data_IF_441821344352
#
_entry.id   IF_441821344352
#
_cell.length_a   1.000
_cell.length_b   1.000
_cell.length_c   1.000
_cell.angle_alpha   90.00
_cell.angle_beta   90.00
_cell.angle_gamma   90.00
#
_symmetry.space_group_name_H-M   'P 1'
#
loop_
_entity.id
_entity.type
_entity.pdbx_description
1 polymer ?
#
# COMPACT_ATOMS: atom_id res chain seq x y z
N UNK A 1 -7.81 28.12 2.31
CA UNK A 1 -7.73 27.13 0.98
C UNK A 1 -6.89 26.11 1.36
N UNK A 2 -7.58 25.21 1.42
CA UNK A 2 -7.17 23.68 1.72
C UNK A 2 -5.53 23.33 0.78
N UNK A 3 -4.77 23.16 1.59
CA UNK A 3 -3.39 23.11 1.15
C UNK A 3 -3.81 21.41 0.33
N UNK A 4 -3.17 21.57 -1.15
CA UNK A 4 -3.48 20.40 -1.79
C UNK A 4 -2.81 19.38 -1.60
N UNK A 5 -2.97 18.44 -1.41
CA UNK A 5 -2.38 17.11 -0.51
C UNK A 5 -1.57 16.27 -1.98
N UNK A 6 -0.31 16.40 -2.17
CA UNK A 6 0.39 15.76 -2.94
C UNK A 6 -0.07 14.16 -2.97
N UNK A 7 -0.45 13.13 -3.69
CA UNK A 7 -0.67 12.06 -4.11
C UNK A 7 -0.09 11.16 -2.99
N UNK A 8 -0.69 9.93 -2.39
CA UNK A 8 0.07 9.23 -1.32
C UNK A 8 0.81 8.05 -1.77
N UNK A 9 1.76 7.64 -2.02
CA UNK A 9 2.16 6.24 -2.68
C UNK A 9 2.94 5.32 -1.53
N UNK A 10 2.78 4.01 -1.80
CA UNK A 10 3.27 2.98 -1.01
C UNK A 10 3.73 2.04 -2.37
N UNK A 11 5.06 1.58 -1.97
CA UNK A 11 5.87 0.80 -2.14
C UNK A 11 5.49 -0.97 -1.79
N UNK A 12 4.56 -1.54 -1.66
CA UNK A 12 5.00 -2.88 -1.18
C UNK A 12 5.45 -4.46 -1.78
N UNK A 13 5.96 -4.80 -0.76
CA UNK A 13 6.53 -6.22 -1.15
C UNK A 13 8.37 -5.71 -1.09
N UNK A 14 8.54 -4.42 0.50
CA UNK A 14 9.73 -4.34 0.20
C UNK A 14 10.57 -5.69 0.77
N UNK A 15 12.11 -6.31 -0.11
CA UNK A 15 12.91 -7.22 0.73
C UNK A 15 14.06 -7.07 0.65
N UNK A 16 14.81 -5.89 0.05
CA UNK A 16 15.83 -5.82 0.01
C UNK A 16 16.37 -4.42 0.12
N UNK A 17 17.49 -3.99 0.83
CA UNK A 17 18.30 -2.80 1.20
C UNK A 17 18.33 -1.85 -0.38
N UNK A 18 18.22 -1.85 -1.20
CA UNK A 18 17.81 -1.83 -2.89
C UNK A 18 16.94 -0.88 -2.94
N UNK A 19 15.85 -1.94 -2.65
CA UNK A 19 13.84 -1.21 -3.02
C UNK A 19 14.12 -0.01 -1.94
N UNK A 20 14.68 -0.35 -0.37
CA UNK A 20 14.50 0.28 0.43
C UNK A 20 14.92 2.06 -0.40
N UNK A 21 16.50 2.30 -0.53
CA UNK A 21 16.96 3.25 -0.91
C UNK A 21 16.52 3.50 -2.43
N UNK A 22 15.42 2.74 -3.40
CA UNK A 22 15.18 3.21 -4.66
C UNK A 22 13.83 3.98 -4.26
N UNK A 23 12.86 3.50 -3.50
CA UNK A 23 11.75 4.15 -2.41
C UNK A 23 12.28 5.51 -1.78
N UNK A 24 13.05 5.39 -0.94
CA UNK A 24 13.60 6.50 -0.81
C UNK A 24 13.77 7.52 -1.78
N UNK A 25 14.57 7.40 -2.34
CA UNK A 25 14.92 8.25 -3.38
C UNK A 25 13.72 8.99 -4.68
N UNK A 26 12.85 7.65 -4.65
CA UNK A 26 11.76 8.52 -5.06
C UNK A 26 10.61 9.50 -4.02
N UNK A 27 10.85 9.35 -2.92
CA UNK A 27 10.37 10.07 -1.96
C UNK A 27 8.92 9.57 -1.86
N UNK A 28 8.75 8.09 -1.69
CA UNK A 28 7.30 7.45 -1.35
C UNK A 28 7.29 7.91 -0.23
N UNK A 29 5.64 7.90 0.66
CA UNK A 29 5.11 8.06 1.58
C UNK A 29 5.13 6.96 2.53
N UNK A 30 5.25 5.72 2.32
CA UNK A 30 5.43 4.13 2.97
C UNK A 30 6.06 2.95 1.82
N UNK A 31 6.34 2.58 2.63
CA UNK A 31 6.99 0.97 2.40
C UNK A 31 6.18 -0.21 3.19
N UNK A 32 6.11 -1.23 2.08
CA UNK A 32 4.88 -2.38 2.63
C UNK A 32 6.02 -3.62 2.92
N UNK A 33 5.86 -4.50 4.04
CA UNK A 33 6.54 -5.43 4.56
C UNK A 33 5.87 -6.44 4.54
N UNK A 34 6.10 -7.83 3.56
CA UNK A 34 4.75 -8.80 3.34
C UNK A 34 4.97 -10.12 4.55
N UNK A 35 4.08 -10.34 5.45
CA UNK A 35 4.37 -11.69 6.34
C UNK A 35 3.22 -13.00 6.00
N UNK A 36 2.70 -12.61 4.99
CA UNK A 36 1.85 -13.46 4.54
C UNK A 36 2.53 -14.43 3.66
N UNK A 37 2.36 -15.57 3.17
CA UNK A 37 3.49 -16.28 2.03
C UNK A 37 2.96 -15.75 0.86
N UNK A 38 4.57 -15.41 -0.12
CA UNK A 38 4.86 -15.21 -1.04
C UNK A 38 5.87 -15.19 -1.40
N UNK A 39 6.64 -14.56 -3.18
CA UNK A 39 7.39 -14.63 -2.89
C UNK A 39 8.36 -12.87 -2.34
N UNK A 40 7.42 -12.16 -1.60
CA UNK A 40 7.69 -10.83 -1.10
C UNK A 40 7.90 -10.96 0.42
N UNK A 41 7.71 -12.53 0.85
CA UNK A 41 7.45 -12.62 2.41
C UNK A 41 8.91 -12.49 3.04
N UNK A 42 8.89 -11.54 3.92
CA UNK A 42 10.00 -11.08 4.85
C UNK A 42 9.76 -11.82 6.68
N UNK A 43 10.84 -12.11 7.37
CA UNK A 43 10.66 -12.64 8.87
C UNK A 43 10.42 -11.00 9.32
N UNK A 44 9.43 -10.89 10.68
CA UNK A 44 10.12 -9.67 11.50
C UNK A 44 11.49 -8.71 11.72
N UNK A 45 12.24 -9.89 12.07
CA UNK A 45 13.88 -9.15 12.27
C UNK A 45 14.26 -8.66 10.40
N UNK A 46 13.73 -9.55 9.63
CA UNK A 46 14.34 -9.01 8.21
C UNK A 46 13.67 -7.69 7.98
N UNK A 47 12.29 -7.28 8.51
CA UNK A 47 11.68 -6.29 7.76
C UNK A 47 12.26 -5.41 8.93
N UNK A 48 12.52 -5.48 10.34
CA UNK A 48 13.28 -4.68 10.94
C UNK A 48 14.56 -3.93 10.86
N UNK A 49 15.48 -4.87 10.02
CA UNK A 49 16.35 -4.24 9.48
C UNK A 49 16.65 -3.17 8.15
N UNK A 50 15.32 -3.77 7.23
CA UNK A 50 15.35 -2.99 5.81
C UNK A 50 14.88 -1.93 6.52
N UNK A 51 13.37 -1.48 7.39
CA UNK A 51 13.00 -0.46 7.75
C UNK A 51 14.21 0.49 8.55
N UNK A 52 15.18 0.06 8.95
CA UNK A 52 15.91 1.02 9.99
C UNK A 52 16.72 1.59 8.65
N UNK A 53 17.00 1.41 7.74
CA UNK A 53 17.78 1.87 6.15
C UNK A 53 16.41 2.69 5.84
N UNK A 54 15.34 2.95 6.17
CA UNK A 54 14.54 3.88 5.64
C UNK A 54 14.81 5.53 6.33
N UNK A 55 14.54 6.65 5.92
CA UNK A 55 14.44 7.86 6.06
C UNK A 55 13.72 7.96 7.16
N UNK A 56 13.59 9.05 8.17
CA UNK A 56 12.80 9.54 8.85
C UNK A 56 11.71 10.25 7.59
N UNK A 57 10.21 10.09 8.18
CA UNK A 57 9.20 10.33 6.68
C UNK A 57 8.27 9.48 5.98
N UNK A 58 8.91 8.12 5.76
CA UNK A 58 8.51 6.84 5.18
C UNK A 58 8.34 5.77 6.38
N UNK A 59 6.96 5.47 6.09
CA UNK A 59 6.00 5.11 6.93
C UNK A 59 5.91 3.52 6.51
N UNK A 60 6.35 2.77 7.79
CA UNK A 60 6.62 1.12 7.76
C UNK A 60 5.18 0.47 8.04
N UNK A 61 4.54 -0.18 6.63
CA UNK A 61 3.84 -0.95 6.97
C UNK A 61 3.55 -2.05 6.97
N UNK A 62 3.58 -2.99 8.00
CA UNK A 62 3.31 -4.64 8.24
C UNK A 62 1.80 -5.38 7.39
N UNK A 63 2.41 -5.83 6.47
CA UNK A 63 1.01 -6.66 5.36
C UNK A 63 0.87 -7.87 5.66
N UNK A 64 0.32 -8.43 6.51
CA UNK A 64 -0.47 -9.63 6.58
C UNK A 64 -1.56 -10.19 6.23
N UNK A 65 -2.43 -11.56 5.86
CA UNK A 65 -3.55 -12.05 5.53
C UNK A 65 -3.88 -12.85 6.31
N UNK A 66 -5.19 -13.16 6.82
CA UNK A 66 -5.60 -14.21 8.11
C UNK A 66 -4.12 -14.47 9.14
N UNK A 67 -3.95 -13.08 9.77
CA UNK A 67 -2.81 -13.93 10.48
C UNK A 67 -3.11 -14.22 12.10
N UNK A 68 -2.83 -15.22 12.95
CA UNK A 68 -2.85 -15.50 13.85
C UNK A 68 -2.24 -14.76 14.75
N UNK A 69 -2.78 -14.22 16.08
CA UNK A 69 -2.79 -12.94 16.98
C UNK A 69 -1.24 -13.29 17.33
N UNK A 70 -0.56 -14.44 17.92
CA UNK A 70 0.12 -14.65 17.96
C UNK A 70 1.43 -13.77 17.33
N UNK A 71 1.38 -14.00 15.82
CA UNK A 71 2.40 -13.77 14.64
C UNK A 71 2.04 -11.86 14.36
N UNK A 72 0.82 -11.56 15.29
CA UNK A 72 0.54 -10.11 15.13
C UNK A 72 1.09 -9.50 15.95
N UNK A 73 1.12 -10.08 17.04
CA UNK A 73 2.12 -9.65 18.56
C UNK A 73 3.96 -9.27 18.20
N UNK A 74 3.98 -10.67 17.51
CA UNK A 74 5.55 -10.71 17.27
C UNK A 74 5.80 -9.84 16.33
N UNK A 75 5.34 -9.43 15.16
CA UNK A 75 5.60 -8.45 13.99
C UNK A 75 5.61 -7.33 14.87
N UNK A 76 4.49 -7.00 15.60
CA UNK A 76 4.28 -5.28 16.01
C UNK A 76 5.08 -5.08 17.04
N UNK A 77 5.92 -6.09 17.53
CA UNK A 77 7.11 -6.09 18.75
C UNK A 77 8.12 -6.23 18.52
N UNK A 78 8.57 -6.58 17.06
CA UNK A 78 9.96 -6.21 16.69
C UNK A 78 9.87 -5.15 15.35
N UNK A 79 8.87 -5.38 14.51
CA UNK A 79 9.22 -4.01 13.50
C UNK A 79 8.61 -2.92 14.03
N UNK A 80 8.05 -2.87 14.90
CA UNK A 80 7.40 -1.44 15.38
C UNK A 80 6.60 -0.95 14.14
N UNK A 81 5.65 -1.38 13.41
CA UNK A 81 5.13 -0.43 12.21
C UNK A 81 3.98 0.58 12.79
N UNK A 82 4.51 1.57 11.49
CA UNK A 82 3.24 2.99 11.90
C UNK A 82 2.02 2.18 11.73
N UNK A 83 1.76 1.13 10.61
CA UNK A 83 0.35 0.69 10.14
C UNK A 83 0.84 -0.76 9.85
N UNK A 84 -0.47 -1.35 10.22
CA UNK A 84 -0.70 -2.47 10.33
C UNK A 84 -1.64 -2.98 9.01
N UNK A 85 -1.68 -3.15 8.13
CA UNK A 85 -2.85 -3.86 7.05
C UNK A 85 -2.94 -5.39 7.12
N UNK A 86 -3.75 -5.37 7.03
CA UNK A 86 -4.88 -6.87 6.59
C UNK A 86 -6.65 -6.52 6.53
N UNK A 87 -7.04 -7.63 5.96
CA UNK A 87 -8.19 -7.73 5.38
C UNK A 87 -9.31 -7.47 6.70
N UNK A 88 -10.13 -6.63 6.28
CA UNK A 88 -10.92 -6.02 7.01
C UNK A 88 -11.91 -7.09 7.86
N UNK A 89 -12.05 -8.03 7.41
CA UNK A 89 -12.68 -9.47 8.32
C UNK A 89 -11.68 -9.62 9.11
N UNK A 90 -10.55 -9.62 8.74
CA UNK A 90 -9.73 -10.04 10.22
C UNK A 90 -9.86 -9.31 11.62
N UNK A 91 -9.65 -7.77 11.37
CA UNK A 91 -10.00 -6.84 12.08
C UNK A 91 -10.60 -6.87 13.41
N UNK A 92 -11.98 -8.15 12.80
CA UNK A 92 -12.93 -8.30 14.14
C UNK A 92 -12.47 -9.16 15.44
N UNK A 93 -11.30 -9.70 14.99
CA UNK A 93 -10.62 -10.75 15.94
C UNK A 93 -9.31 -10.31 16.25
N UNK A 94 -8.74 -9.59 15.35
CA UNK A 94 -6.91 -9.15 15.99
C UNK A 94 -7.66 -8.43 16.63
N UNK A 95 -6.28 -8.38 17.77
CA UNK A 95 -5.87 -7.04 18.98
C UNK A 95 -4.46 -6.69 18.52
N UNK A 96 -4.75 -5.37 17.55
CA UNK A 96 -3.29 -4.60 17.28
C UNK A 96 -3.02 -3.28 18.29
N UNK A 97 -1.58 -2.75 18.66
CA UNK A 97 -1.90 -2.27 19.60
C UNK A 97 -2.45 -0.77 19.34
N UNK A 98 -2.67 -0.49 20.30
CA UNK A 98 -3.53 1.31 19.89
C UNK A 98 -2.52 2.30 19.17
N UNK A 99 -0.97 2.29 19.70
CA UNK A 99 -0.30 3.22 18.74
C UNK A 99 0.04 3.17 17.59
N UNK A 100 -0.34 1.72 16.83
CA UNK A 100 -0.03 1.29 15.65
C UNK A 100 -1.52 1.72 15.00
N UNK A 101 -1.58 2.18 13.63
CA UNK A 101 -2.57 2.52 13.54
C UNK A 101 -2.99 1.67 12.15
N UNK A 102 -4.48 1.02 11.72
CA UNK A 102 -4.65 0.00 11.24
C UNK A 102 -5.37 0.64 9.59
N UNK A 103 -4.94 0.23 8.69
CA UNK A 103 -5.20 -0.30 6.81
C UNK A 103 -5.68 -1.45 6.94
N UNK A 104 -7.07 -1.03 6.78
CA UNK A 104 -7.94 -2.44 6.28
C UNK A 104 -7.98 -2.33 5.05
N UNK A 105 -7.86 -3.49 4.28
CA UNK A 105 -8.17 -4.02 2.93
C UNK A 105 -9.57 -4.31 2.69
N UNK A 106 -10.04 -3.53 1.62
CA UNK A 106 -11.29 -4.44 1.17
C UNK A 106 -11.37 -4.45 -0.03
N UNK A 107 -11.53 -6.20 -0.63
CA UNK A 107 -11.61 -6.80 -1.89
C UNK A 107 -12.86 -6.31 -2.34
N UNK A 108 -12.45 -6.29 -3.86
CA UNK A 108 -13.74 -6.33 -4.62
C UNK A 108 -14.33 -7.34 -4.74
N UNK A 109 -15.42 -7.76 -4.92
CA UNK A 109 -16.19 -9.16 -4.37
C UNK A 109 -16.52 -9.48 -3.08
N UNK A 110 -15.98 -8.40 -1.95
CA UNK A 110 -16.16 -9.03 -0.44
C UNK A 110 -17.22 -7.83 0.06
N UNK A 111 -17.96 -8.10 0.95
CA UNK A 111 -18.83 -7.15 1.77
C UNK A 111 -18.10 -6.12 1.65
N UNK A 112 -18.58 -5.14 1.68
CA UNK A 112 -18.19 -3.59 1.59
C UNK A 112 -18.17 -3.60 3.28
N UNK A 113 -17.46 -2.60 4.00
CA UNK A 113 -17.94 -2.05 5.43
C UNK A 113 -18.90 -1.16 5.26
N UNK A 114 -19.84 -1.14 6.19
CA UNK A 114 -20.25 0.12 7.16
C UNK A 114 -20.75 0.16 8.49
N UNK A 115 -20.18 1.67 8.84
CA UNK A 115 -19.46 2.15 7.95
C UNK A 115 -18.45 1.95 7.52
N UNK A 116 -17.77 2.86 6.40
CA UNK A 116 -16.62 2.98 5.56
C UNK A 116 -15.58 3.18 6.45
N UNK A 117 -14.76 2.36 6.81
CA UNK A 117 -13.20 2.85 7.49
C UNK A 117 -13.09 4.63 6.44
N UNK A 118 -11.88 4.94 7.58
CA UNK A 118 -11.68 6.49 6.95
C UNK A 118 -10.78 7.00 6.27
N UNK A 119 -10.32 5.69 6.44
CA UNK A 119 -8.47 5.21 5.23
C UNK A 119 -8.69 3.69 5.02
N UNK A 120 -8.89 3.03 4.23
CA UNK A 120 -9.05 2.08 3.27
C UNK A 120 -7.81 1.53 2.05
N UNK A 121 -7.20 0.64 2.18
CA UNK A 121 -7.15 0.24 0.48
C UNK A 121 -7.64 -0.56 -0.21
N UNK A 122 -8.14 -0.53 -1.66
CA UNK A 122 -9.04 -0.94 -2.02
C UNK A 122 -8.39 -1.45 -3.30
N UNK A 123 -8.26 -3.45 -3.52
CA UNK A 123 -7.76 -4.21 -4.25
C UNK A 123 -8.36 -5.26 -4.92
N UNK A 124 -8.26 -5.57 -6.26
CA UNK A 124 -8.92 -7.05 -6.51
C UNK A 124 -9.69 -7.99 -5.97
N UNK A 125 -9.64 -9.03 -6.57
CA UNK A 125 -10.46 -10.32 -5.79
C UNK A 125 -9.32 -11.01 -4.74
N UNK A 126 -8.18 -10.76 -5.39
CA UNK A 126 -6.78 -12.09 -5.02
C UNK A 126 -5.57 -10.54 -5.02
N UNK A 127 -4.50 -10.94 -3.96
CA UNK A 127 -3.47 -9.82 -3.89
C UNK A 127 -2.38 -10.34 -4.65
N UNK A 128 -1.84 -9.35 -5.12
CA UNK A 128 -0.15 -10.34 -5.39
C UNK A 128 -0.58 -10.37 -6.77
N UNK A 129 -0.58 -10.93 -7.87
CA UNK A 129 -1.00 -11.59 -9.00
C UNK A 129 -1.50 -10.56 -9.97
N UNK A 130 -1.06 -9.26 -9.92
CA UNK A 130 -1.71 -8.37 -11.03
C UNK A 130 -2.79 -7.90 -11.21
N UNK A 131 -3.69 -8.56 -10.68
CA UNK A 131 -4.71 -8.52 -11.12
C UNK A 131 -5.92 -6.82 -11.05
N UNK A 132 -6.34 -6.16 -11.95
CA UNK A 132 -6.36 -5.06 -12.22
C UNK A 132 -7.63 -4.75 -10.94
N UNK A 133 -7.83 -3.55 -10.50
CA UNK A 133 -9.28 -3.45 -9.36
C UNK A 133 -10.61 -2.90 -10.25
N UNK A 134 -11.45 -2.93 -9.69
CA UNK A 134 -12.63 -2.59 -10.16
C UNK A 134 -12.26 -0.95 -10.19
N UNK A 135 -12.40 -0.30 -11.24
CA UNK A 135 -11.94 1.29 -11.29
C UNK A 135 -13.19 1.81 -10.93
N UNK A 136 -14.36 1.47 -11.85
CA UNK A 136 -16.17 1.85 -11.39
C UNK A 136 -16.36 2.00 -9.81
N UNK A 137 -16.44 0.37 -8.88
CA UNK A 137 -16.36 0.82 -7.52
C UNK A 137 -15.18 1.24 -6.94
N UNK A 138 -13.89 1.30 -7.33
CA UNK A 138 -13.06 1.99 -6.71
C UNK A 138 -13.78 3.61 -6.59
N UNK A 139 -13.38 4.39 -7.65
CA UNK A 139 -14.33 5.68 -8.07
C UNK A 139 -15.52 5.85 -6.32
N UNK A 140 -16.35 5.11 -7.03
CA UNK A 140 -17.41 5.78 -5.47
C UNK A 140 -16.91 5.56 -3.98
N UNK A 141 -15.93 4.58 -3.87
CA UNK A 141 -15.78 4.63 -2.56
C UNK A 141 -14.84 5.98 -2.43
N UNK A 142 -14.12 6.12 -3.37
CA UNK A 142 -12.83 6.99 -2.96
C UNK A 142 -13.81 8.65 -2.65
N UNK A 143 -15.07 8.58 -3.41
CA UNK A 143 -15.69 10.04 -2.81
C UNK A 143 -16.11 9.71 -1.56
N UNK A 144 -16.33 8.85 -0.57
CA UNK A 144 -17.03 8.62 0.61
C UNK A 144 -15.75 8.24 1.93
N UNK A 145 -14.17 8.13 1.07
CA UNK A 145 -13.56 7.51 2.17
C UNK A 145 -11.71 7.75 1.84
N UNK A 146 -10.81 7.85 2.46
CA UNK A 146 -9.52 8.17 1.67
C UNK A 146 -9.23 7.39 1.74
N UNK A 147 -9.44 6.35 0.22
CA UNK A 147 -9.29 4.99 -1.02
C UNK A 147 -7.95 5.22 -1.45
N UNK A 148 -6.74 4.48 -0.78
CA UNK A 148 -5.62 3.42 -1.33
C UNK A 148 -6.02 2.76 -2.57
N UNK A 149 -6.02 3.19 -3.31
CA UNK A 149 -5.97 2.05 -4.73
C UNK A 149 -4.79 1.05 -4.84
N UNK A 150 -5.07 0.04 -5.03
CA UNK A 150 -4.02 -1.44 -5.11
C UNK A 150 -4.88 -1.89 -6.41
N UNK A 151 -3.79 -3.19 -6.45
CA UNK A 151 -4.38 -3.96 -7.52
C UNK A 151 -3.57 -4.06 -8.89
N UNK A 152 -2.62 -4.40 -9.80
CA UNK A 152 -2.55 -4.44 -10.81
C UNK A 152 -1.87 -3.12 -11.40
N UNK A 153 -1.81 -1.98 -10.82
CA UNK A 153 -0.97 -1.17 -11.39
C UNK A 153 0.47 -0.77 -11.24
N UNK A 154 0.76 -0.28 -12.43
CA UNK A 154 2.40 -0.47 -12.98
C UNK A 154 2.36 1.04 -13.47
N UNK A 155 3.93 1.53 -14.06
CA UNK A 155 3.63 2.82 -14.50
C UNK A 155 3.07 3.37 -16.08
N UNK A 156 2.28 1.83 -16.57
CA UNK A 156 1.61 2.34 -17.78
C UNK A 156 0.59 2.85 -17.72
N UNK A 157 -0.04 2.26 -16.60
CA UNK A 157 -1.68 2.25 -16.02
C UNK A 157 -1.92 3.50 -14.86
N UNK A 158 -1.07 3.98 -13.94
CA UNK A 158 -1.61 4.66 -12.96
C UNK A 158 -1.63 5.39 -13.19
N UNK A 159 -1.50 6.41 -14.17
CA UNK A 159 -2.41 8.05 -14.64
C UNK A 159 -3.87 7.54 -14.88
N UNK A 160 -3.97 6.68 -15.66
CA UNK A 160 -5.41 6.35 -16.29
C UNK A 160 -6.28 5.96 -14.57
N UNK A 161 -5.75 5.20 -14.19
CA UNK A 161 -6.14 4.87 -12.73
C UNK A 161 -6.50 6.13 -11.95
N UNK A 162 -5.97 6.81 -11.75
CA UNK A 162 -5.27 8.10 -10.85
C UNK A 162 -6.55 9.13 -11.46
N UNK A 163 -6.84 9.31 -12.86
CA UNK A 163 -7.71 9.89 -13.28
C UNK A 163 -9.28 9.30 -13.27
N UNK A 164 -9.26 7.92 -13.12
CA UNK A 164 -10.94 7.83 -12.86
C UNK A 164 -11.09 7.03 -11.58
N UNK A 165 -10.26 7.22 -10.99
CA UNK A 165 -10.79 6.76 -9.66
C UNK A 165 -10.48 8.15 -8.43
N UNK A 166 -9.73 8.89 -8.96
CA UNK A 166 -9.76 10.11 -7.97
C UNK A 166 -9.13 9.63 -6.47
N UNK A 167 -8.11 8.82 -6.46
CA UNK A 167 -7.55 8.17 -5.02
C UNK A 167 -6.90 9.05 -3.86
N UNK A 168 -7.03 9.01 -2.99
CA UNK A 168 -6.44 9.41 -1.87
C UNK A 168 -4.88 9.10 -2.42
N UNK A 169 -4.65 8.05 -2.48
CA UNK A 169 -3.14 7.58 -3.07
C UNK A 169 -3.34 6.03 -3.67
N UNK A 170 -2.01 5.45 -4.21
CA UNK A 170 -1.69 4.19 -4.41
C UNK A 170 -0.66 3.30 -4.10
N UNK A 171 -1.15 2.24 -4.27
CA UNK A 171 -0.20 1.01 -3.81
C UNK A 171 0.33 0.18 -4.90
N UNK A 172 1.38 -0.15 -5.46
CA UNK A 172 2.14 -1.15 -6.35
C UNK A 172 3.04 -1.93 -5.70
N UNK A 173 3.36 -3.11 -6.01
CA UNK A 173 3.91 -4.66 -5.46
C UNK A 173 4.37 -4.82 -6.87
N UNK A 174 3.57 -5.60 -7.44
CA UNK A 174 4.30 -6.61 -8.87
C UNK A 174 4.93 -5.72 -9.80
N UNK A 175 4.00 -4.00 -10.40
CA UNK A 175 4.27 -3.56 -11.35
C UNK A 175 5.62 -2.66 -11.34
N UNK A 176 6.33 -2.73 -10.55
CA UNK A 176 7.57 -2.53 -10.29
C UNK A 176 8.77 -3.27 -9.81
N UNK A 177 8.80 -4.48 -10.18
CA UNK A 177 9.14 -5.68 -10.32
C UNK A 177 10.17 -6.27 -11.23
N UNK A 178 11.26 -6.47 -11.85
CA UNK A 178 11.84 -7.39 -12.49
C UNK A 178 11.61 -8.62 -12.46
N UNK A 179 11.61 -9.51 -11.54
CA UNK A 179 11.13 -10.64 -11.53
C UNK A 179 10.42 -10.68 -9.68
N UNK A 180 9.30 -11.87 -9.80
CA UNK A 180 8.64 -12.06 -8.17
C UNK A 180 9.55 -12.16 -6.93
N UNK A 181 9.32 -10.97 -6.19
CA UNK A 181 9.75 -10.32 -4.99
C UNK A 181 11.02 -9.42 -5.15
N UNK A 182 11.39 -9.06 -6.25
CA UNK A 182 12.37 -8.51 -6.83
C UNK A 182 12.55 -6.85 -7.15
N UNK A 183 12.32 -6.19 -6.36
CA UNK A 183 12.10 -4.54 -6.86
C UNK A 183 13.08 -4.12 -7.80
N UNK A 184 12.24 -3.18 -8.77
CA UNK A 184 13.21 -2.92 -9.93
C UNK A 184 13.23 -1.22 -9.56
N UNK A 185 14.40 -0.56 -8.94
CA UNK A 185 14.70 0.63 -9.01
C UNK A 185 14.01 2.09 -10.11
N UNK A 186 13.87 1.54 -11.12
CA UNK A 186 13.83 2.61 -12.37
C UNK A 186 12.31 2.43 -12.68
N UNK A 187 11.94 1.01 -11.96
CA UNK A 187 10.28 1.09 -12.15
C UNK A 187 9.66 1.52 -11.39
N UNK A 188 10.38 1.47 -9.99
CA UNK A 188 9.49 2.47 -8.77
C UNK A 188 9.84 3.77 -9.84
N UNK A 189 11.02 4.29 -10.01
CA UNK A 189 11.10 5.70 -10.46
C UNK A 189 9.92 6.17 -11.18
N UNK A 190 9.94 5.68 -12.07
CA UNK A 190 8.89 5.51 -12.83
C UNK A 190 7.25 5.63 -12.67
N UNK A 191 6.72 4.88 -12.20
CA UNK A 191 6.00 4.88 -11.34
C UNK A 191 5.31 5.74 -10.40
N UNK A 192 6.24 6.50 -9.40
CA UNK A 192 6.17 7.51 -9.19
C UNK A 192 6.25 8.35 -9.88
N UNK A 193 6.62 8.87 -10.59
CA UNK A 193 6.98 9.85 -11.60
C UNK A 193 5.17 9.50 -12.26
N UNK A 194 4.94 8.79 -12.41
CA UNK A 194 4.02 8.74 -13.32
C UNK A 194 2.52 9.28 -12.43
N UNK A 195 2.54 8.51 -11.27
CA UNK A 195 1.93 8.56 -10.45
C UNK A 195 1.57 10.17 -9.82
N UNK A 196 2.31 11.06 -9.73
CA UNK A 196 2.72 12.08 -9.29
C UNK A 196 2.27 13.30 -10.02
N UNK A 197 2.80 12.87 -11.58
CA UNK A 197 2.41 13.60 -12.71
C UNK A 197 0.71 13.71 -13.49
N UNK A 198 0.08 12.42 -12.43
CA UNK A 198 -1.34 12.23 -13.23
C UNK A 198 -2.37 13.24 -12.17
N UNK A 199 -1.52 12.92 -10.83
CA UNK A 199 -1.99 13.96 -9.62
C UNK A 199 -2.29 15.26 -9.80
N UNK A 200 -0.97 16.03 -10.58
CA UNK A 200 -0.81 17.28 -10.64
C UNK A 200 -1.28 18.21 -11.65
N UNK A 201 -1.98 17.31 -12.87
CA UNK A 201 -3.21 17.38 -13.96
C UNK A 201 -4.61 17.11 -13.17
N UNK A 202 -4.77 16.44 -12.02
CA UNK A 202 -6.42 16.43 -11.47
C UNK A 202 -6.49 17.62 -10.58
N UNK A 203 -5.02 18.25 -10.32
CA UNK A 203 -5.23 19.39 -9.58
C UNK A 203 -5.41 20.69 -10.34
N UNK A 204 -5.10 20.73 -11.54
CA UNK A 204 -5.27 21.94 -12.59
C UNK A 204 -6.46 22.08 -13.15
N UNK A 205 -7.32 21.13 -13.07
CA UNK A 205 -8.48 20.82 -13.75
C UNK A 205 -9.52 21.21 -12.36
N UNK A 206 -9.53 21.31 -11.32
CA UNK A 206 -10.50 21.08 -10.50
C UNK A 206 -10.63 22.67 -9.69
#
# INVERSE_FOLDING_TARGET
MATLRAMWIKICGITSADAVTAAAAANVDAIGFVFAPSPRQVTPGQAAQLAALAPPGILRIAVAQHPLQMKVDEICRILKPDYFQTDVEDLRELKIPAHIKVLPVVRFGRKTPNPLPARMLFEGPSSGIGELADWGRAAELARQTELILAGGLSSQNVAEAIHAVRPFGVDVSSGVESEPGVKDPGKIHEFVRAARAAAAQLENES
#
